data_IF_847337422087
#
_entry.id   IF_847337422087
#
_cell.length_a   1.000
_cell.length_b   1.000
_cell.length_c   1.000
_cell.angle_alpha   90.00
_cell.angle_beta   90.00
_cell.angle_gamma   90.00
#
_symmetry.space_group_name_H-M   'P 1'
#
loop_
_entity.id
_entity.type
_entity.pdbx_description
1 polymer ?
#
# COMPACT_ATOMS: atom_id res chain seq x y z
N UNK A 1 -1.08 -3.49 -18.84
CA UNK A 1 -1.73 -2.52 -18.63
C UNK A 1 -3.16 -2.93 -18.88
N UNK A 2 -3.77 -2.49 -17.89
CA UNK A 2 -5.11 -2.58 -17.65
C UNK A 2 -5.81 -1.16 -17.68
N UNK A 3 -6.63 -1.20 -18.72
CA UNK A 3 -7.63 -0.04 -19.05
C UNK A 3 -8.30 0.81 -17.72
N UNK A 4 -7.68 1.04 -17.27
CA UNK A 4 -8.91 2.49 -15.78
C UNK A 4 -9.52 3.40 -16.59
N UNK A 5 -10.66 3.12 -16.97
CA UNK A 5 -11.76 4.20 -18.02
C UNK A 5 -10.69 5.13 -19.15
N UNK A 6 -9.83 3.96 -19.97
CA UNK A 6 -9.27 4.49 -21.36
C UNK A 6 -7.78 4.86 -20.88
N UNK A 7 -7.57 5.45 -19.22
CA UNK A 7 -6.14 5.57 -19.00
C UNK A 7 -4.98 4.25 -18.62
N UNK A 8 -3.95 4.02 -18.89
CA UNK A 8 -3.29 3.26 -18.79
C UNK A 8 -2.19 3.70 -17.73
N UNK A 9 -2.03 2.93 -16.58
CA UNK A 9 -0.64 3.09 -15.54
C UNK A 9 0.38 2.47 -15.73
N UNK A 10 1.62 2.83 -15.64
CA UNK A 10 2.58 2.00 -15.63
C UNK A 10 3.44 1.46 -14.62
N UNK A 11 3.33 0.04 -14.05
CA UNK A 11 3.74 -0.27 -13.26
C UNK A 11 5.43 -0.65 -13.20
N UNK A 12 6.23 -0.23 -12.53
CA UNK A 12 7.22 -0.40 -12.80
C UNK A 12 8.26 -0.64 -11.07
N UNK A 13 9.00 -1.77 -11.48
CA UNK A 13 9.52 -2.43 -10.28
C UNK A 13 10.67 -2.46 -10.41
N UNK A 14 11.91 -1.69 -9.38
CA UNK A 14 13.70 -2.03 -9.21
C UNK A 14 13.78 -3.30 -8.62
N UNK A 15 14.19 -4.54 -8.65
CA UNK A 15 14.51 -5.60 -7.93
C UNK A 15 16.34 -5.76 -7.97
N UNK A 16 16.62 -6.08 -7.12
CA UNK A 16 18.19 -6.70 -7.10
C UNK A 16 18.24 -7.74 -8.66
N UNK A 17 19.29 -7.53 -9.41
CA UNK A 17 19.64 -8.70 -10.47
C UNK A 17 20.08 -10.00 -9.97
N UNK A 18 19.37 -10.91 -9.36
CA UNK A 18 19.11 -11.89 -9.01
C UNK A 18 18.11 -13.19 -9.62
N UNK A 19 18.04 -13.93 -10.52
CA UNK A 19 16.91 -14.60 -10.34
C UNK A 19 15.89 -15.27 -9.21
N UNK A 20 16.63 -15.92 -8.22
CA UNK A 20 16.21 -15.91 -6.60
C UNK A 20 15.06 -15.08 -6.32
N UNK A 21 15.93 -13.53 -6.40
CA UNK A 21 15.02 -12.55 -5.70
C UNK A 21 13.47 -11.86 -6.82
N UNK A 22 13.74 -12.44 -7.88
CA UNK A 22 12.58 -12.45 -8.93
C UNK A 22 11.62 -13.44 -8.86
N UNK A 23 11.68 -14.33 -8.70
CA UNK A 23 10.96 -16.05 -8.48
C UNK A 23 10.51 -15.79 -7.18
N UNK A 24 10.99 -15.36 -5.99
CA UNK A 24 10.60 -15.17 -4.92
C UNK A 24 9.28 -13.63 -4.50
N UNK A 25 9.38 -12.67 -5.38
CA UNK A 25 8.65 -11.26 -5.00
C UNK A 25 7.75 -11.51 -6.84
N UNK A 26 7.94 -11.96 -7.42
CA UNK A 26 7.06 -12.03 -8.44
C UNK A 26 5.31 -12.27 -7.87
N UNK A 27 5.35 -12.87 -7.71
CA UNK A 27 3.75 -13.26 -7.35
C UNK A 27 3.31 -12.16 -6.47
N UNK A 28 4.12 -11.68 -5.30
CA UNK A 28 3.55 -10.60 -4.72
C UNK A 28 3.56 -8.95 -5.26
N UNK A 29 4.62 -8.80 -6.50
CA UNK A 29 4.14 -7.76 -7.51
C UNK A 29 3.31 -8.03 -7.87
N UNK A 30 3.11 -9.37 -8.90
CA UNK A 30 2.29 -9.30 -9.75
C UNK A 30 0.37 -8.71 -9.50
N UNK A 31 0.47 -9.03 -8.00
CA UNK A 31 -0.78 -8.14 -7.68
C UNK A 31 -0.79 -6.66 -7.59
N UNK A 32 0.17 -5.92 -7.48
CA UNK A 32 0.02 -4.54 -7.33
C UNK A 32 -1.06 -3.72 -8.59
N UNK A 33 -1.39 -4.13 -9.81
CA UNK A 33 -1.87 -3.83 -10.64
C UNK A 33 -3.70 -3.63 -9.95
N UNK A 34 -3.82 -5.29 -9.66
CA UNK A 34 -5.30 -5.51 -9.14
C UNK A 34 -5.46 -4.46 -7.65
N UNK A 35 -4.69 -3.92 -6.85
CA UNK A 35 -4.68 -2.93 -5.48
C UNK A 35 -4.75 -1.20 -6.42
N UNK A 36 -3.84 -1.14 -7.14
CA UNK A 36 -4.43 -0.06 -8.14
C UNK A 36 -5.50 0.59 -8.17
N UNK A 37 -5.99 -0.67 -9.06
CA UNK A 37 -7.52 -1.04 -9.53
C UNK A 37 -8.32 -0.64 -8.86
N UNK A 38 -8.53 -1.41 -7.54
CA UNK A 38 -9.34 -1.58 -6.08
C UNK A 38 -9.45 0.22 -5.78
N UNK A 39 -8.02 0.55 -5.61
CA UNK A 39 -8.19 1.75 -4.77
C UNK A 39 -8.44 3.31 -5.46
N UNK A 40 -8.27 2.82 -6.55
CA UNK A 40 -9.09 3.69 -7.93
C UNK A 40 -10.63 4.31 -7.95
N UNK A 41 -10.81 2.60 -7.36
CA UNK A 41 -12.28 2.16 -7.48
C UNK A 41 -12.89 2.74 -6.11
N UNK A 42 -12.12 2.40 -5.21
CA UNK A 42 -12.76 3.11 -3.61
C UNK A 42 -12.66 4.56 -3.54
N UNK A 43 -11.77 4.53 -4.06
CA UNK A 43 -10.99 6.50 -3.51
C UNK A 43 -11.48 7.50 -4.26
N UNK A 44 -10.47 7.36 -5.67
CA UNK A 44 -10.41 8.13 -7.09
C UNK A 44 -9.32 7.93 -7.66
N UNK A 45 -9.67 8.18 -8.76
CA UNK A 45 -8.28 7.28 -9.71
C UNK A 45 -6.98 7.55 -9.58
N UNK A 46 -6.25 6.86 -9.19
CA UNK A 46 -4.52 6.83 -8.97
C UNK A 46 -4.48 8.28 -9.34
N UNK A 47 -3.78 8.75 -8.08
CA UNK A 47 -3.64 10.73 -8.18
C UNK A 47 -2.48 11.07 -9.36
N UNK A 48 -1.75 10.04 -9.34
CA UNK A 48 -0.60 10.06 -10.54
C UNK A 48 -0.24 9.25 -11.68
N UNK A 49 -1.63 9.25 -11.70
CA UNK A 49 -1.98 8.18 -13.39
C UNK A 49 -1.23 8.26 -14.61
N UNK A 50 -0.80 9.87 -14.90
CA UNK A 50 -0.05 10.44 -15.91
C UNK A 50 1.77 10.20 -15.54
N UNK A 51 1.89 9.24 -14.58
CA UNK A 51 3.31 9.36 -14.14
C UNK A 51 3.54 7.57 -14.49
N UNK A 52 3.28 7.27 -13.16
CA UNK A 52 3.62 5.71 -12.93
C UNK A 52 3.45 5.39 -11.58
N UNK A 53 3.33 3.90 -11.15
CA UNK A 53 3.34 3.51 -10.47
C UNK A 53 4.53 2.56 -10.13
N UNK A 54 5.47 2.21 -8.63
CA UNK A 54 5.64 1.19 -8.61
C UNK A 54 7.01 1.15 -7.21
N UNK A 55 7.82 0.13 -7.37
CA UNK A 55 8.77 -0.13 -6.33
C UNK A 55 10.16 -0.76 -6.26
N UNK A 56 10.85 0.10 -4.94
CA UNK A 56 12.18 0.09 -5.25
C UNK A 56 12.50 -0.88 -4.07
N UNK A 57 13.08 -1.96 -4.12
CA UNK A 57 13.62 -3.38 -3.10
C UNK A 57 15.21 -2.55 -2.44
N UNK A 58 14.75 -2.53 -1.15
CA UNK A 58 16.00 -2.21 -0.22
C UNK A 58 16.09 -3.46 0.69
N UNK A 59 17.00 -3.16 1.42
CA UNK A 59 17.52 -4.60 2.33
C UNK A 59 17.02 -3.79 3.59
N UNK A 60 16.35 -2.59 3.41
CA UNK A 60 15.76 -2.08 4.96
C UNK A 60 14.37 -2.57 5.54
N UNK A 61 14.16 -2.61 6.54
CA UNK A 61 13.11 -3.52 6.92
C UNK A 61 11.93 -2.23 6.63
N UNK A 62 10.69 -2.20 6.56
CA UNK A 62 9.41 -1.94 6.12
C UNK A 62 9.12 -1.47 5.00
N UNK A 63 8.28 -0.11 4.50
CA UNK A 63 8.38 0.25 3.02
C UNK A 63 8.49 2.10 3.99
N UNK A 64 8.54 2.63 2.43
CA UNK A 64 8.14 3.96 2.58
C UNK A 64 7.56 4.51 1.55
N UNK A 65 6.72 5.72 1.44
CA UNK A 65 5.72 5.99 0.82
C UNK A 65 6.37 7.23 -0.52
N UNK A 66 7.55 6.54 -0.69
CA UNK A 66 8.08 7.64 -1.67
C UNK A 66 6.98 8.11 -2.68
N UNK A 67 6.57 9.19 -3.60
CA UNK A 67 5.56 9.47 -4.07
C UNK A 67 5.84 8.44 -5.74
N UNK A 68 4.78 7.71 -6.08
CA UNK A 68 4.94 7.23 -7.43
C UNK A 68 5.97 6.39 -7.81
N UNK A 69 6.64 5.87 -6.46
CA UNK A 69 8.03 4.70 -6.36
C UNK A 69 8.15 4.20 -4.60
N UNK A 70 7.31 3.36 -4.23
CA UNK A 70 7.28 3.11 -2.46
C UNK A 70 8.81 2.07 -2.39
N UNK A 71 9.63 2.50 -1.77
CA UNK A 71 10.58 2.23 -1.14
C UNK A 71 10.37 0.46 -0.38
N UNK A 72 10.58 -0.94 -0.96
CA UNK A 72 10.13 -1.82 -0.22
C UNK A 72 11.00 -2.50 0.46
N UNK A 73 11.10 -2.90 1.49
CA UNK A 73 11.82 -4.52 2.59
C UNK A 73 11.52 -5.17 2.27
N UNK A 74 10.37 -5.78 1.82
CA UNK A 74 9.82 -6.79 0.81
C UNK A 74 8.63 -6.39 0.62
N UNK A 75 7.68 -7.30 0.05
CA UNK A 75 6.45 -7.33 -1.23
C UNK A 75 5.39 -8.02 -0.32
N UNK A 76 5.11 -8.44 1.21
CA UNK A 76 4.24 -8.69 1.40
C UNK A 76 3.19 -8.27 1.34
N UNK A 77 1.72 -8.47 1.36
CA UNK A 77 0.42 -8.05 0.34
C UNK A 77 0.22 -6.52 1.35
N UNK A 78 0.37 -7.03 2.37
CA UNK A 78 -0.75 -5.58 3.47
C UNK A 78 1.08 -4.49 3.28
N UNK A 79 2.14 -4.74 3.18
CA UNK A 79 2.79 -4.03 3.01
C UNK A 79 3.00 -3.02 2.10
N UNK A 80 2.29 -4.09 0.70
CA UNK A 80 2.31 -3.16 -0.60
C UNK A 80 1.14 -2.47 -0.92
N UNK A 81 -0.35 -2.60 0.19
CA UNK A 81 -1.32 -2.40 -0.17
C UNK A 81 -1.27 -0.81 1.12
N UNK A 82 -0.43 -1.00 2.42
CA UNK A 82 -0.17 0.55 3.19
C UNK A 82 0.37 1.22 2.32
N UNK A 83 2.01 0.90 1.64
CA UNK A 83 2.21 1.91 0.92
C UNK A 83 1.58 2.54 -0.21
N UNK A 84 1.23 1.68 -1.12
CA UNK A 84 0.11 1.76 -2.25
C UNK A 84 -1.15 2.94 -1.55
N UNK A 85 -1.53 2.98 -0.54
CA UNK A 85 -2.32 3.92 -0.13
C UNK A 85 -2.20 4.96 0.04
N UNK A 86 -0.86 5.19 1.18
CA UNK A 86 0.06 6.13 0.78
C UNK A 86 -0.75 7.64 -0.50
N UNK A 87 -0.39 6.78 -1.35
CA UNK A 87 -0.65 7.94 -2.98
C UNK A 87 -1.73 8.54 -2.78
N UNK A 88 -2.85 8.07 -2.04
CA UNK A 88 -4.24 9.00 -1.72
C UNK A 88 -3.90 9.56 -0.48
N UNK A 89 -3.46 9.03 0.39
CA UNK A 89 -3.29 9.77 2.07
C UNK A 89 -2.09 9.69 2.78
N UNK A 90 -1.68 10.83 2.13
CA UNK A 90 0.00 10.83 2.33
C UNK A 90 0.69 12.37 1.44
N UNK A 91 0.63 11.10 0.22
CA UNK A 91 1.48 11.89 -1.04
C UNK A 91 0.49 12.74 -1.54
N UNK A 92 -0.92 12.53 -2.30
CA UNK A 92 -1.56 13.48 -2.60
C UNK A 92 -2.63 14.31 -1.50
N UNK A 93 -3.10 13.60 -0.52
CA UNK A 93 -3.30 14.59 0.44
C UNK A 93 -2.76 14.38 1.84
N UNK A 94 -2.10 15.20 2.26
CA UNK A 94 -1.17 15.45 3.18
C UNK A 94 -1.49 15.55 4.39
N UNK A 95 -1.19 15.48 5.98
CA UNK A 95 -1.44 16.01 7.26
C UNK A 95 -0.78 17.39 7.09
N UNK A 96 -1.31 18.41 7.85
CA UNK A 96 -1.13 19.84 8.27
C UNK A 96 0.40 19.83 8.92
N UNK A 97 0.25 18.71 10.10
CA UNK A 97 1.21 18.92 11.27
C UNK A 97 1.45 17.68 11.33
N UNK A 98 2.84 17.34 11.92
CA UNK A 98 3.04 15.98 12.30
C UNK A 98 2.37 15.55 13.66
N UNK A 99 1.35 15.69 14.32
CA UNK A 99 0.37 15.54 15.08
C UNK A 99 -0.97 15.15 14.69
N UNK A 100 -1.03 15.75 12.91
CA UNK A 100 -2.01 14.89 12.28
C UNK A 100 -1.68 13.82 11.39
N UNK A 101 -0.27 13.18 11.46
CA UNK A 101 0.61 12.18 11.18
C UNK A 101 -0.62 10.81 10.78
N UNK A 102 -1.39 10.71 11.81
CA UNK A 102 -2.30 9.68 12.34
C UNK A 102 -3.52 9.72 10.96
N UNK A 103 -3.46 10.64 10.29
CA UNK A 103 -4.44 10.45 8.75
C UNK A 103 -4.00 10.23 7.63
N UNK A 104 -2.37 10.27 7.39
CA UNK A 104 -1.19 9.44 6.40
C UNK A 104 -1.79 7.97 7.14
N UNK A 105 -0.71 7.66 7.72
CA UNK A 105 -0.49 6.24 8.61
C UNK A 105 -2.22 5.89 9.20
N UNK A 106 -2.96 6.28 9.65
CA UNK A 106 -4.68 5.25 9.58
C UNK A 106 -5.24 5.41 8.56
N UNK A 107 -5.25 6.26 7.30
CA UNK A 107 -5.59 5.63 5.98
C UNK A 107 -4.83 4.81 5.33
N UNK A 108 -3.79 4.53 4.99
CA UNK A 108 -3.04 3.93 4.88
C UNK A 108 -3.21 2.78 5.12
N UNK A 109 -2.85 1.99 6.72
CA UNK A 109 -3.54 0.96 7.71
C UNK A 109 -5.09 0.30 6.97
N UNK A 110 -5.66 1.48 7.05
CA UNK A 110 -6.98 1.10 6.92
C UNK A 110 -7.36 0.45 4.87
N UNK A 111 -6.27 1.18 4.18
CA UNK A 111 -6.28 0.54 2.88
C UNK A 111 -6.23 -1.29 3.00
N UNK A 112 -5.30 -1.31 4.22
CA UNK A 112 -5.00 -3.20 4.22
C UNK A 112 -6.10 -3.28 4.45
N UNK A 113 -7.03 -2.97 5.11
CA UNK A 113 -8.30 -3.92 5.26
C UNK A 113 -9.40 -3.83 4.43
N UNK A 114 -9.36 -2.82 3.54
CA UNK A 114 -9.95 -2.85 2.34
C UNK A 114 -9.07 -3.80 1.35
N UNK A 115 -7.82 -3.91 1.26
CA UNK A 115 -7.26 -4.97 0.13
C UNK A 115 -8.24 -6.00 0.77
N UNK A 116 -8.07 -6.43 2.18
CA UNK A 116 -8.05 -7.74 2.75
C UNK A 116 -9.70 -7.92 2.11
N UNK A 117 -10.44 -7.18 2.67
CA UNK A 117 -11.80 -7.36 2.39
C UNK A 117 -12.41 -7.81 1.07
N UNK A 118 -12.02 -7.07 0.27
CA UNK A 118 -12.36 -7.17 -1.46
C UNK A 118 -11.52 -8.18 -2.45
N UNK A 119 -9.86 -8.45 -1.90
CA UNK A 119 -8.94 -9.25 -2.82
C UNK A 119 -8.83 -10.65 -2.25
N UNK A 120 -9.04 -10.65 -1.02
CA UNK A 120 -9.37 -12.23 0.21
C UNK A 120 -10.69 -12.67 0.92
N UNK A 121 -10.85 -11.98 2.17
CA UNK A 121 -11.93 -12.20 2.51
C UNK A 121 -12.44 -11.13 4.04
N UNK A 122 -13.87 -10.89 4.01
CA UNK A 122 -14.16 -10.28 4.78
C UNK A 122 -13.32 -11.08 6.31
N UNK A 123 -13.40 -12.18 6.21
CA UNK A 123 -12.39 -12.97 7.59
C UNK A 123 -11.16 -12.31 7.79
N UNK A 124 -10.55 -12.28 7.15
CA UNK A 124 -9.04 -11.95 7.06
C UNK A 124 -9.23 -10.56 7.32
N UNK A 125 -10.16 -9.69 6.51
CA UNK A 125 -10.22 -8.57 6.90
C UNK A 125 -10.39 -8.24 8.37
N UNK A 126 -11.72 -9.10 9.05
CA UNK A 126 -11.79 -8.84 10.23
C UNK A 126 -10.79 -9.49 11.28
N UNK A 127 -9.93 -10.36 11.05
CA UNK A 127 -9.18 -10.87 12.00
C UNK A 127 -7.92 -9.89 11.73
N UNK A 128 -7.52 -9.02 10.68
CA UNK A 128 -6.43 -8.07 11.20
C UNK A 128 -6.86 -6.77 12.10
N UNK A 129 -8.42 -6.53 11.47
CA UNK A 129 -8.63 -5.11 12.47
C UNK A 129 -9.21 -5.99 14.00
N UNK A 130 -9.08 -6.84 14.06
CA UNK A 130 -9.26 -7.47 15.57
C UNK A 130 -7.97 -7.26 16.13
N UNK A 131 -6.86 -7.86 15.41
CA UNK A 131 -5.34 -7.63 16.18
C UNK A 131 -5.27 -6.21 16.56
N UNK A 132 -5.35 -5.26 15.45
CA UNK A 132 -5.16 -3.81 15.55
C UNK A 132 -5.85 -3.38 16.65
N UNK A 133 -7.34 -3.51 16.82
CA UNK A 133 -7.83 -3.01 18.11
C UNK A 133 -7.25 -3.58 19.55
N UNK A 134 -6.95 -4.63 19.42
CA UNK A 134 -5.94 -5.86 20.74
C UNK A 134 -5.22 -4.81 21.24
N UNK A 135 -4.23 -4.37 19.93
CA UNK A 135 -2.74 -3.90 20.08
C UNK A 135 -3.30 -2.61 20.53
N UNK A 136 -4.35 -1.83 19.96
CA UNK A 136 -4.17 -0.61 20.31
C UNK A 136 -4.69 -0.74 21.85
N UNK A 137 -5.70 -1.70 22.33
CA UNK A 137 -6.07 -1.76 23.82
C UNK A 137 -5.00 -2.00 24.57
N UNK A 138 -4.16 -2.96 24.44
CA UNK A 138 -2.92 -3.06 25.13
C UNK A 138 -2.00 -2.28 25.70
N UNK A 139 -2.35 -1.20 25.03
CA UNK A 139 -0.79 0.38 25.13
C UNK A 139 -1.88 1.58 25.26
N UNK A 140 -2.26 1.50 26.88
CA UNK A 140 -3.09 2.13 27.69
C UNK A 140 -2.07 3.42 27.64
N UNK A 141 -2.78 4.64 27.15
CA UNK A 141 -2.20 5.87 27.01
C UNK A 141 -1.02 6.29 26.10
N UNK A 142 -1.11 5.18 24.90
CA UNK A 142 -0.99 5.33 23.54
C UNK A 142 -1.42 6.60 22.98
N UNK A 143 -0.76 7.44 22.63
CA UNK A 143 -0.72 8.23 21.16
C UNK A 143 0.36 8.17 20.02
N UNK A 144 -0.16 8.05 19.19
CA UNK A 144 0.39 8.66 17.59
C UNK A 144 1.38 9.68 17.77
#
# INVERSE_FOLDING_TARGET
>A
PEEMNGDSILIQNFIYNDPECLADKKASIDKTPELVELFSDLFILYPFHKEKYGHCLTKLGGGMEHQTMSTMGGFGFWLVAHELGHMWFGDNVTCATWSDIWINEGFASYSEYLALQYLDSQSAANSMMNGVQNYVMSEPGGSV
#
